data_IF_657138286296
#
_entry.id   IF_657138286296
#
_cell.length_a   1.000
_cell.length_b   1.000
_cell.length_c   1.000
_cell.angle_alpha   90.00
_cell.angle_beta   90.00
_cell.angle_gamma   90.00
#
_symmetry.space_group_name_H-M   'P 1'
#
loop_
_entity.id
_entity.type
_entity.pdbx_description
1 polymer ?
#
# COMPACT_ATOMS: atom_id res chain seq x y z
N UNK A 1 4.53 -1.28 6.71
CA UNK A 1 5.33 -2.03 6.76
C UNK A 1 5.47 -3.75 6.80
N UNK A 2 4.19 -4.05 7.65
CA UNK A 2 4.03 -5.63 6.96
C UNK A 2 3.54 -6.32 6.09
N UNK A 3 3.15 -5.45 5.25
CA UNK A 3 2.21 -5.45 3.85
C UNK A 3 3.51 -5.48 3.11
N UNK A 4 4.00 -4.61 2.99
CA UNK A 4 5.25 -4.69 2.19
C UNK A 4 6.50 -5.87 2.00
N UNK A 5 6.34 -6.21 3.35
CA UNK A 5 6.87 -7.48 3.51
C UNK A 5 6.70 -8.72 2.98
N UNK A 6 5.33 -8.66 3.06
CA UNK A 6 4.33 -9.98 2.90
C UNK A 6 4.79 -10.28 1.24
N UNK A 7 5.05 -9.42 -0.04
CA UNK A 7 5.15 -9.54 -0.90
C UNK A 7 6.60 -10.35 -1.17
N UNK A 8 7.38 -9.97 -0.40
CA UNK A 8 9.19 -10.14 -0.44
C UNK A 8 9.25 -11.78 0.27
N UNK A 9 8.43 -12.11 0.98
CA UNK A 9 9.47 -13.19 1.86
C UNK A 9 7.93 -14.43 1.67
N UNK A 10 6.83 -14.19 1.49
CA UNK A 10 5.95 -15.17 1.41
C UNK A 10 5.82 -15.86 -0.30
N UNK A 11 6.19 -14.95 -1.08
CA UNK A 11 6.00 -15.02 -2.52
C UNK A 11 7.12 -15.72 -3.29
N UNK A 12 8.45 -15.41 -3.05
CA UNK A 12 10.20 -15.55 -3.81
C UNK A 12 10.32 -17.36 -4.03
N UNK A 13 10.20 -17.65 -2.46
CA UNK A 13 10.43 -19.25 -2.21
C UNK A 13 10.11 -20.18 -1.20
N UNK A 14 8.36 -20.01 -0.95
CA UNK A 14 7.70 -20.97 -0.04
C UNK A 14 8.64 -20.87 1.19
N UNK A 15 8.87 -19.89 1.73
CA UNK A 15 8.72 -19.01 3.11
C UNK A 15 10.44 -19.52 3.37
N UNK A 16 11.43 -19.69 2.64
CA UNK A 16 13.05 -19.57 2.40
C UNK A 16 13.49 -18.54 2.77
N UNK A 17 13.35 -17.47 2.23
CA UNK A 17 13.76 -15.97 2.17
C UNK A 17 12.97 -15.66 3.46
N UNK A 18 13.96 -15.36 4.31
CA UNK A 18 13.58 -14.79 5.77
C UNK A 18 14.12 -13.00 5.65
N UNK A 19 13.74 -12.21 6.72
CA UNK A 19 14.08 -11.00 6.41
C UNK A 19 15.29 -10.50 6.88
N UNK A 20 16.01 -11.47 7.38
CA UNK A 20 17.60 -11.24 7.32
C UNK A 20 18.32 -11.61 5.66
N UNK A 21 17.26 -11.98 4.76
CA UNK A 21 18.35 -12.10 3.87
C UNK A 21 17.57 -11.12 2.63
N UNK A 22 16.52 -10.32 3.05
CA UNK A 22 16.03 -9.09 2.05
C UNK A 22 17.20 -7.87 2.53
N UNK A 23 18.30 -7.98 1.51
CA UNK A 23 19.70 -7.07 1.01
C UNK A 23 18.88 -5.57 1.40
N UNK A 24 19.74 -4.58 1.40
CA UNK A 24 19.28 -3.32 1.78
C UNK A 24 18.36 -2.30 1.25
N UNK A 25 17.64 -1.73 1.99
CA UNK A 25 16.10 -1.13 1.46
C UNK A 25 16.19 0.93 2.10
N UNK A 26 15.60 1.03 1.62
CA UNK A 26 15.10 2.23 1.86
C UNK A 26 13.73 2.79 2.37
N UNK A 27 13.61 3.19 3.69
CA UNK A 27 12.38 3.52 4.34
C UNK A 27 12.21 4.73 4.40
N UNK A 28 11.46 5.08 3.02
CA UNK A 28 11.07 6.84 3.11
C UNK A 28 9.72 6.90 3.66
N UNK A 29 9.73 8.12 4.47
CA UNK A 29 8.88 8.82 5.12
C UNK A 29 8.36 10.21 4.41
N UNK A 30 7.00 10.19 3.67
CA UNK A 30 6.61 11.33 2.71
C UNK A 30 5.29 11.49 3.41
N UNK A 31 5.30 12.88 3.51
CA UNK A 31 4.08 13.58 3.77
C UNK A 31 3.27 13.99 2.61
N UNK A 32 1.95 13.86 2.51
CA UNK A 32 1.33 13.93 1.49
C UNK A 32 -0.11 14.10 1.69
N UNK A 33 -0.62 15.03 0.49
CA UNK A 33 -1.56 15.90 0.68
C UNK A 33 -2.47 16.16 -0.93
N UNK A 34 -3.48 15.12 -0.60
CA UNK A 34 -4.01 15.06 -2.18
C UNK A 34 -5.23 15.59 -1.72
N UNK A 35 -5.83 16.07 -3.06
CA UNK A 35 -7.58 16.82 -2.81
C UNK A 35 -7.86 15.69 -3.36
N UNK A 36 -8.13 14.62 -3.68
CA UNK A 36 -8.82 14.20 -4.78
C UNK A 36 -8.82 12.53 -4.35
N UNK A 37 -9.19 11.95 -3.40
CA UNK A 37 -9.42 10.09 -3.07
C UNK A 37 -10.55 9.83 -3.16
N UNK A 38 -10.18 8.81 -3.87
CA UNK A 38 -11.20 7.04 -3.14
C UNK A 38 -11.27 6.91 -1.69
N UNK A 39 -11.79 7.19 -0.62
CA UNK A 39 -11.63 6.86 0.39
C UNK A 39 -12.41 5.60 0.69
N UNK A 40 -11.47 4.11 0.81
CA UNK A 40 -12.68 3.30 1.20
C UNK A 40 -12.15 2.50 2.95
N UNK A 41 -11.75 3.55 3.42
CA UNK A 41 -12.06 3.35 4.82
C UNK A 41 -13.06 3.11 5.26
N UNK A 42 -14.18 3.26 5.04
CA UNK A 42 -15.06 2.91 5.49
C UNK A 42 -16.06 1.63 4.93
N UNK A 43 -16.17 0.15 5.39
CA UNK A 43 -16.56 -0.64 5.17
C UNK A 43 -17.88 0.01 3.86
N UNK A 44 -18.61 0.75 4.08
CA UNK A 44 -19.75 0.97 3.33
C UNK A 44 -19.40 1.40 1.97
N UNK A 45 -18.63 2.27 2.10
CA UNK A 45 -17.88 2.85 0.65
C UNK A 45 -17.19 1.23 -0.23
N UNK A 46 -16.35 0.59 0.99
CA UNK A 46 -15.76 -0.83 0.21
C UNK A 46 -16.41 -1.21 -0.76
N UNK A 47 -17.85 -1.67 0.21
CA UNK A 47 -19.01 -2.63 -0.40
C UNK A 47 -19.58 -2.01 -1.74
N UNK A 48 -19.99 -0.34 -1.52
CA UNK A 48 -20.58 0.72 -2.97
C UNK A 48 -18.97 0.29 -4.13
N UNK A 49 -18.18 0.23 -3.63
CA UNK A 49 -17.10 0.19 -4.95
C UNK A 49 -16.91 -1.90 -5.32
N UNK A 50 -17.68 -2.36 -4.99
CA UNK A 50 -17.63 -3.97 -5.45
C UNK A 50 -16.52 -4.38 -4.75
N UNK A 51 -16.09 -4.30 -3.24
CA UNK A 51 -14.98 -4.74 -2.46
C UNK A 51 -16.08 -5.10 -1.37
N UNK A 52 -15.53 -5.88 -0.27
CA UNK A 52 -15.47 -6.86 0.53
C UNK A 52 -13.95 -6.29 1.47
N UNK A 53 -13.62 -6.35 2.91
CA UNK A 53 -13.06 -6.35 3.38
C UNK A 53 -12.58 -8.08 3.53
N UNK A 54 -13.04 -9.17 3.86
CA UNK A 54 -12.34 -10.72 3.09
C UNK A 54 -11.98 -10.34 2.05
N UNK A 55 -12.28 -9.60 0.64
CA UNK A 55 -11.83 -9.47 -0.59
C UNK A 55 -10.58 -8.46 -0.41
N UNK A 56 -9.66 -7.85 0.53
CA UNK A 56 -9.18 -7.58 0.75
C UNK A 56 -7.80 -8.46 1.28
N UNK A 57 -8.20 -9.03 1.74
CA UNK A 57 -7.34 -10.21 2.18
C UNK A 57 -7.14 -11.42 1.06
N UNK A 58 -7.11 -11.19 -0.17
CA UNK A 58 -6.62 -12.15 -0.97
C UNK A 58 -5.37 -12.74 -1.21
N UNK A 59 -4.97 -14.12 -1.43
CA UNK A 59 -3.64 -14.69 -1.66
C UNK A 59 -2.83 -13.36 -2.54
N UNK A 60 -1.29 -14.07 -2.49
CA UNK A 60 -0.75 -13.42 -3.54
C UNK A 60 -1.13 -13.40 -4.80
N UNK A 61 -1.12 -12.58 -5.64
CA UNK A 61 -1.34 -12.82 -7.09
C UNK A 61 -2.79 -12.48 -7.49
N UNK A 62 -3.87 -12.86 -6.53
CA UNK A 62 -5.51 -12.62 -6.86
C UNK A 62 -5.60 -11.17 -6.38
N UNK A 63 -5.79 -9.99 -6.96
CA UNK A 63 -5.49 -8.51 -6.96
C UNK A 63 -6.39 -8.29 -7.75
N UNK A 64 -7.32 -8.98 -8.98
CA UNK A 64 -8.26 -8.29 -10.02
C UNK A 64 -9.19 -7.70 -9.06
N UNK A 65 -10.05 -7.83 -8.27
CA UNK A 65 -10.91 -6.47 -7.79
C UNK A 65 -10.41 -5.31 -7.53
N UNK A 66 -9.07 -5.52 -6.48
CA UNK A 66 -8.39 -4.22 -5.74
C UNK A 66 -8.27 -3.65 -7.37
N UNK A 67 -7.66 -3.95 -8.51
CA UNK A 67 -6.72 -3.45 -9.59
C UNK A 67 -8.26 -3.06 -10.66
N UNK A 68 -9.40 -3.45 -10.49
CA UNK A 68 -10.42 -2.84 -11.35
C UNK A 68 -10.90 -1.47 -10.40
N UNK A 69 -10.85 -1.29 -9.23
CA UNK A 69 -11.09 -0.43 -8.94
C UNK A 69 -10.47 0.61 -8.52
N UNK A 70 -9.01 0.18 -8.39
CA UNK A 70 -7.50 0.88 -9.14
C UNK A 70 -8.02 1.79 -10.52
N UNK A 71 -7.87 1.34 -11.59
CA UNK A 71 -8.65 1.21 -12.99
C UNK A 71 -9.47 2.45 -13.38
N UNK A 72 -10.92 1.71 -12.70
CA UNK A 72 -11.79 2.80 -12.61
C UNK A 72 -11.01 4.08 -11.75
N UNK A 73 -10.99 4.57 -10.28
CA UNK A 73 -10.19 5.48 -10.17
C UNK A 73 -9.30 6.70 -10.73
N UNK A 74 -8.37 5.72 -11.48
CA UNK A 74 -7.39 5.92 -11.90
C UNK A 74 -8.34 6.95 -13.61
N UNK A 75 -8.63 6.52 -14.21
CA UNK A 75 -9.76 6.94 -15.14
C UNK A 75 -10.52 7.97 -15.05
N UNK A 76 -11.04 7.80 -13.75
CA UNK A 76 -11.83 9.17 -13.02
C UNK A 76 -10.66 10.18 -13.00
N UNK A 77 -9.88 10.21 -13.12
CA UNK A 77 -8.73 11.23 -12.89
C UNK A 77 -8.44 11.68 -11.20
N UNK A 78 -8.91 10.82 -10.17
CA UNK A 78 -8.53 10.83 -8.75
C UNK A 78 -6.70 10.99 -8.75
N UNK A 79 -6.86 11.51 -7.54
CA UNK A 79 -5.06 11.59 -7.31
C UNK A 79 -4.91 10.37 -6.16
N UNK A 80 -5.94 9.38 -6.42
CA UNK A 80 -5.21 8.15 -5.38
C UNK A 80 -6.43 7.25 -4.63
N UNK A 81 -6.30 6.20 -4.14
CA UNK A 81 -7.16 5.55 -3.21
C UNK A 81 -6.23 5.29 -1.74
N UNK A 82 -7.47 5.73 -0.72
CA UNK A 82 -6.87 5.21 0.42
C UNK A 82 -7.86 4.03 0.96
N UNK A 83 -7.65 2.68 1.43
CA UNK A 83 -8.11 1.76 1.62
C UNK A 83 -7.54 1.06 3.37
N UNK A 84 -8.04 0.33 3.71
CA UNK A 84 -6.88 -0.30 4.87
C UNK A 84 -6.41 -1.65 4.42
N UNK A 85 -5.65 -1.64 5.02
CA UNK A 85 -4.10 -2.86 4.51
C UNK A 85 -4.98 -4.36 5.29
N UNK A 86 -4.79 -5.39 4.18
CA UNK A 86 -4.97 -6.52 4.08
C UNK A 86 -4.83 -6.89 5.44
N UNK A 87 -3.86 -6.96 6.17
CA UNK A 87 -3.63 -7.59 7.13
C UNK A 87 -4.21 -6.78 8.58
N UNK A 88 -5.17 -5.26 8.02
CA UNK A 88 -5.82 -4.42 9.41
C UNK A 88 -4.95 -4.03 10.13
N UNK A 89 -3.48 -3.91 10.05
CA UNK A 89 -2.68 -2.90 10.83
C UNK A 89 -2.62 -1.47 9.84
N UNK A 90 -3.69 -0.78 9.77
CA UNK A 90 -3.53 0.04 9.26
C UNK A 90 -4.07 0.75 8.01
N UNK A 91 -3.42 1.94 7.17
CA UNK A 91 -3.46 2.18 5.75
C UNK A 91 -2.92 2.43 4.74
N UNK A 92 -3.19 1.97 3.46
CA UNK A 92 -2.55 2.14 2.43
C UNK A 92 -3.21 3.10 1.84
N UNK A 93 -2.18 4.07 0.93
CA UNK A 93 -2.76 5.38 0.03
C UNK A 93 -1.66 4.52 -1.17
N UNK A 94 -3.00 4.38 -1.99
CA UNK A 94 -1.88 4.41 -3.48
C UNK A 94 -2.04 5.91 -4.07
N UNK A 95 -1.02 6.31 -4.77
CA UNK A 95 -1.10 7.77 -5.52
C UNK A 95 -0.98 7.48 -6.76
N UNK A 96 -1.74 7.86 -7.69
CA UNK A 96 -1.61 8.52 -9.05
C UNK A 96 -0.95 9.63 -9.49
N UNK A 97 0.20 9.28 -9.49
CA UNK A 97 1.39 11.07 -9.81
C UNK A 97 0.70 11.61 -10.63
N UNK A 98 0.28 10.97 -11.86
CA UNK A 98 -0.06 11.91 -13.51
C UNK A 98 -1.41 12.57 -13.18
N UNK A 99 -2.29 12.76 -12.14
CA UNK A 99 -3.19 13.05 -11.59
C UNK A 99 -3.19 13.98 -10.27
N UNK A 100 -1.95 14.20 -9.94
CA UNK A 100 -1.96 15.55 -9.08
C UNK A 100 -2.16 16.26 -9.89
N UNK A 101 -2.61 17.30 -9.19
CA UNK A 101 -2.70 19.01 -9.01
C UNK A 101 -1.86 19.75 -8.61
N UNK A 102 -1.81 21.72 -8.86
CA UNK A 102 -0.59 22.29 -7.85
C UNK A 102 -1.55 22.20 -6.84
N UNK A 103 -2.56 21.83 -6.61
CA UNK A 103 -2.43 21.99 -4.93
C UNK A 103 -2.26 20.90 -4.40
N UNK A 104 -1.59 19.65 -4.73
CA UNK A 104 -1.50 18.33 -4.15
C UNK A 104 0.32 18.31 -3.99
N UNK A 105 0.89 17.21 -2.94
CA UNK A 105 2.06 17.55 -2.69
C UNK A 105 2.33 16.44 -2.34
N UNK A 106 3.30 15.78 -2.28
CA UNK A 106 4.32 14.51 -2.20
C UNK A 106 5.82 14.84 -1.57
N UNK A 107 5.76 15.14 -0.05
CA UNK A 107 7.29 15.55 0.15
C UNK A 107 7.91 14.89 1.12
N UNK A 108 9.10 14.03 0.31
CA UNK A 108 10.04 13.87 1.56
C UNK A 108 10.36 14.30 2.40
N UNK A 109 10.28 13.73 3.49
CA UNK A 109 10.74 13.85 5.19
C UNK A 109 11.56 13.24 5.49
N UNK A 110 12.08 11.64 5.22
CA UNK A 110 12.79 11.09 5.79
C UNK A 110 13.07 10.75 4.89
N UNK A 111 14.68 9.71 4.79
CA UNK A 111 15.36 8.48 4.22
C UNK A 111 16.29 8.04 4.98
N UNK A 112 16.00 6.42 5.60
CA UNK A 112 16.46 5.91 6.38
C UNK A 112 16.78 4.71 5.52
N UNK A 113 18.50 4.26 5.63
CA UNK A 113 19.32 3.20 4.61
C UNK A 113 19.01 1.98 5.96
N UNK A 114 18.24 0.56 5.09
CA UNK A 114 18.31 -0.14 6.48
C UNK A 114 19.07 -1.37 5.46
N UNK A 115 20.29 -1.91 6.49
CA UNK A 115 20.95 -3.02 6.02
C UNK A 115 20.40 -4.20 5.86
N UNK A 116 19.21 -4.78 6.76
CA UNK A 116 18.62 -5.81 6.73
C UNK A 116 17.39 -5.26 7.33
N UNK A 117 16.60 -6.17 7.04
CA UNK A 117 14.91 -5.81 7.59
C UNK A 117 14.42 -6.36 9.42
N UNK A 118 15.30 -7.24 9.76
CA UNK A 118 14.99 -8.34 10.54
C UNK A 118 15.57 -7.07 12.01
N UNK A 119 16.22 -6.39 12.21
CA UNK A 119 16.61 -5.69 13.01
C UNK A 119 15.64 -4.52 13.79
N UNK A 120 14.21 -4.11 13.14
CA UNK A 120 13.25 -3.23 13.69
C UNK A 120 12.10 -3.74 13.69
N UNK A 121 11.37 -4.77 12.99
CA UNK A 121 10.01 -5.62 12.87
C UNK A 121 10.12 -5.79 14.62
N UNK A 122 11.03 -6.15 15.51
CA UNK A 122 11.00 -6.41 16.61
C UNK A 122 10.45 -5.60 18.05
N UNK A 123 10.44 -4.09 17.28
CA UNK A 123 10.78 -3.08 18.19
C UNK A 123 9.25 -2.10 17.85
N UNK A 124 8.00 -2.52 17.00
CA UNK A 124 7.27 -1.60 16.87
C UNK A 124 6.16 -2.77 17.71
#
# INVERSE_FOLDING_TARGET
MIEAYRHLVDVDLDGRLTAAMVGPRNLITCRVRLGRLLDLRDPAALCRAGLTTAGLRTPVGDYDACQQVGRAAHQLGLGGIIAPVASSAGETLAVFTPHTRPTDSLEITTVERWENLALRLLLG
#
